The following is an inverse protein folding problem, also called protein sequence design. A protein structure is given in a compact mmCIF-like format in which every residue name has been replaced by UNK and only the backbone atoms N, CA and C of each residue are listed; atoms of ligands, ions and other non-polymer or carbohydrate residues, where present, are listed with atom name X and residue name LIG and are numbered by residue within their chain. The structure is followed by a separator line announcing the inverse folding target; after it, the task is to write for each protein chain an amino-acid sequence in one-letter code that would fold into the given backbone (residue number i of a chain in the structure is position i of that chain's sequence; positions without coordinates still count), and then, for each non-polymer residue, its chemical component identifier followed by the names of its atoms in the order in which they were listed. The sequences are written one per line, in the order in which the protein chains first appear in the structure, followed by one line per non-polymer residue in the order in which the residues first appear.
data_IF_256105859705
#
_entry.id   IF_256105859705
#
_cell.length_a   1.000
_cell.length_b   1.000
_cell.length_c   1.000
_cell.angle_alpha   90.00
_cell.angle_beta   90.00
_cell.angle_gamma   90.00
#
_symmetry.space_group_name_H-M   'P 1'
#
loop_
_entity.id
_entity.type
_entity.pdbx_description
1 polymer ?
#
# COMPACT_ATOMS: atom_id res chain seq x y z
N UNK A 1 5.64 -9.33 3.97
CA UNK A 1 4.92 -9.18 5.43
C UNK A 1 3.34 -8.14 5.52
N UNK A 2 2.59 -7.88 6.54
CA UNK A 2 1.34 -7.67 6.25
C UNK A 2 1.40 -6.35 7.12
N UNK A 3 1.00 -5.35 7.14
CA UNK A 3 0.36 -4.35 8.25
C UNK A 3 -1.13 -4.68 8.28
N UNK A 4 -1.82 -4.47 9.26
CA UNK A 4 -3.06 -4.20 9.71
C UNK A 4 -3.68 -2.81 9.92
N UNK A 5 -4.39 -1.58 10.31
CA UNK A 5 -5.11 -0.43 10.43
C UNK A 5 -6.66 -0.55 10.24
N UNK A 6 -7.28 -0.68 11.56
CA UNK A 6 -8.74 -0.44 11.58
C UNK A 6 -9.35 0.71 11.14
N UNK A 7 -9.20 1.81 10.63
CA UNK A 7 -9.37 2.95 9.68
C UNK A 7 -9.71 2.22 8.80
N UNK A 8 -10.73 3.46 7.89
CA UNK A 8 -11.36 2.44 6.46
C UNK A 8 -10.75 3.81 5.67
N UNK A 9 -10.59 3.50 4.51
CA UNK A 9 -10.38 4.30 3.01
C UNK A 9 -11.39 5.51 2.80
N UNK A 10 -11.42 6.61 2.64
CA UNK A 10 -12.30 7.26 1.91
C UNK A 10 -12.66 7.27 0.69
N UNK A 11 -11.77 6.08 0.34
CA UNK A 11 -12.02 5.92 -1.61
C UNK A 11 -12.61 4.14 -1.40
N UNK A 12 -13.51 3.94 -2.41
CA UNK A 12 -13.87 2.59 -2.66
C UNK A 12 -12.94 1.70 -3.35
N UNK A 13 -11.82 2.64 -4.12
CA UNK A 13 -11.43 2.10 -4.58
C UNK A 13 -9.23 2.46 -3.77
N UNK A 14 -8.84 1.23 -3.45
CA UNK A 14 -7.69 1.41 -2.64
C UNK A 14 -6.75 2.15 -3.38
N UNK A 15 -6.79 1.33 -4.71
CA UNK A 15 -5.50 2.20 -5.62
C UNK A 15 -5.58 2.96 -5.60
N UNK A 16 -6.96 3.75 -5.94
CA UNK A 16 -7.09 5.70 -5.93
C UNK A 16 -5.91 6.39 -4.95
N UNK A 17 -6.00 5.72 -3.77
CA UNK A 17 -5.00 6.45 -2.86
C UNK A 17 -3.43 6.76 -3.05
N UNK A 18 -3.04 6.00 -3.97
CA UNK A 18 -1.71 6.37 -4.49
C UNK A 18 -1.90 7.06 -6.17
N UNK A 19 -3.07 7.70 -6.16
CA UNK A 19 -3.18 9.17 -7.18
C UNK A 19 -2.77 10.26 -6.71
N UNK A 20 -1.69 10.80 -7.17
CA UNK A 20 -1.45 12.08 -6.69
C UNK A 20 -2.71 12.95 -6.18
N UNK A 21 -3.65 12.90 -6.21
CA UNK A 21 -4.63 13.97 -6.37
C UNK A 21 -5.29 13.18 -4.90
N UNK A 22 -5.28 11.98 -4.79
CA UNK A 22 -5.86 11.57 -3.04
C UNK A 22 -4.60 11.72 -2.12
N UNK A 23 -3.56 12.09 -2.53
CA UNK A 23 -2.74 12.22 -1.61
C UNK A 23 -3.42 14.02 -0.14
N UNK A 24 -3.93 14.54 -0.76
CA UNK A 24 -4.73 15.39 0.13
C UNK A 24 -6.13 14.91 0.77
N UNK A 25 -6.51 13.97 0.52
CA UNK A 25 -7.71 13.05 1.43
C UNK A 25 -6.77 11.77 2.05
N UNK A 26 -5.45 11.06 1.76
CA UNK A 26 -5.17 10.59 2.51
C UNK A 26 -3.40 11.14 3.22
N UNK A 27 -3.45 12.68 3.90
CA UNK A 27 -2.55 13.15 3.91
C UNK A 27 -1.52 12.32 5.12
N UNK A 28 -2.53 11.29 6.21
CA UNK A 28 -1.85 10.46 6.93
C UNK A 28 -1.27 8.63 6.16
N UNK A 29 -1.97 8.37 5.07
CA UNK A 29 -1.31 7.59 4.77
C UNK A 29 -0.68 7.13 3.14
N UNK A 30 -1.18 8.27 2.49
CA UNK A 30 -0.66 8.23 0.70
C UNK A 30 1.11 8.42 0.83
N UNK A 31 1.68 9.21 1.49
CA UNK A 31 2.37 9.54 1.29
C UNK A 31 3.80 8.45 2.37
N UNK A 32 3.41 7.71 2.93
CA UNK A 32 4.02 6.50 3.71
C UNK A 32 3.73 5.30 2.71
N UNK A 33 2.53 5.62 1.92
CA UNK A 33 2.24 4.01 1.49
C UNK A 33 3.09 4.24 -0.01
N UNK A 34 2.87 5.18 -0.68
CA UNK A 34 3.80 5.98 -1.61
C UNK A 34 5.28 5.89 -1.83
N UNK A 35 5.73 6.04 -0.66
CA UNK A 35 7.26 6.03 -0.40
C UNK A 35 7.72 4.21 -0.68
N UNK A 36 6.52 3.30 0.27
CA UNK A 36 6.97 1.86 0.50
C UNK A 36 6.87 1.49 -1.02
N UNK A 37 5.83 1.74 -1.95
CA UNK A 37 5.51 1.26 -3.10
C UNK A 37 7.09 1.06 -3.97
N UNK A 38 7.80 3.25 -4.47
CA UNK A 38 8.86 3.24 -4.79
C UNK A 38 9.78 1.59 -3.75
N UNK A 39 9.95 1.77 -3.12
CA UNK A 39 10.78 0.86 -2.36
C UNK A 39 10.68 -0.69 -2.54
N UNK A 40 9.36 -1.31 -3.09
CA UNK A 40 9.13 -2.51 -3.25
C UNK A 40 9.73 -2.66 -4.51
N UNK A 41 9.21 -1.54 -5.74
CA UNK A 41 9.32 -1.77 -7.05
C UNK A 41 10.89 -1.49 -6.86
N UNK A 42 12.15 -0.67 -6.54
CA UNK A 42 13.20 -1.09 -6.48
C UNK A 42 13.82 -2.60 -6.38
N UNK A 43 13.18 -2.86 -4.94
CA UNK A 43 13.50 -4.27 -4.68
C UNK A 43 12.71 -5.46 -5.59
N UNK A 44 12.33 -5.07 -6.92
CA UNK A 44 11.16 -5.82 -8.12
C UNK A 44 10.30 -6.74 -7.28
N UNK A 45 9.69 -6.33 -6.08
CA UNK A 45 8.48 -6.32 -5.38
C UNK A 45 7.45 -5.40 -5.37
N UNK A 46 6.13 -5.42 -4.93
CA UNK A 46 4.94 -4.96 -4.88
C UNK A 46 4.18 -4.82 -3.41
N UNK A 47 3.56 -3.75 -3.78
CA UNK A 47 2.44 -3.03 -1.81
C UNK A 47 1.69 -3.46 -2.62
N UNK A 48 0.56 -4.23 -1.86
CA UNK A 48 -0.92 -4.46 -2.32
C UNK A 48 -2.13 -4.12 -0.51
N UNK A 49 -2.61 -3.36 -1.47
CA UNK A 49 -3.76 -3.04 -0.43
C UNK A 49 -5.21 -3.92 -0.29
N UNK A 50 -5.61 -3.89 0.30
CA UNK A 50 -6.79 -4.67 0.70
C UNK A 50 -8.06 -4.30 1.78
N UNK A 51 -8.88 -3.76 1.55
CA UNK A 51 -10.06 -3.45 2.15
C UNK A 51 -10.77 -4.82 2.52
N UNK A 52 -10.75 -5.08 4.00
CA UNK A 52 -12.04 -5.14 4.62
C UNK A 52 -12.91 -5.23 5.75
N UNK A 53 -14.10 -5.78 5.89
CA UNK A 53 -15.14 -5.28 7.03
C UNK A 53 -14.54 -4.52 8.19
N UNK A 54 -13.47 -4.75 8.83
CA UNK A 54 -12.59 -4.97 9.49
C UNK A 54 -11.63 -3.90 9.57
N UNK A 55 -11.52 -3.16 8.16
CA UNK A 55 -10.38 -1.81 7.85
C UNK A 55 -9.42 -2.42 6.90
N UNK A 56 -8.40 -1.69 6.66
CA UNK A 56 -7.57 -1.86 5.90
C UNK A 56 -6.37 -2.90 5.92
N UNK A 57 -5.33 -3.45 5.02
CA UNK A 57 -4.49 -4.30 4.89
C UNK A 57 -3.44 -4.10 3.91
N UNK A 58 -2.36 -3.61 4.30
CA UNK A 58 -1.18 -3.99 3.24
C UNK A 58 -0.30 -4.45 3.29
N UNK A 59 -0.04 -5.30 2.05
CA UNK A 59 1.20 -6.71 2.11
C UNK A 59 1.91 -6.17 1.19
N UNK A 60 3.86 -6.47 1.29
CA UNK A 60 4.68 -6.47 0.61
C UNK A 60 4.86 -7.76 0.20
N UNK A 61 4.81 -7.69 -0.92
CA UNK A 61 5.55 -9.01 -1.81
C UNK A 61 6.67 -8.89 -2.47
N UNK A 62 7.81 -9.35 -2.12
CA UNK A 62 8.86 -9.61 -2.65
C UNK A 62 9.01 -10.80 -3.38
N UNK A 63 10.11 -10.70 -4.72
CA UNK A 63 10.24 -11.79 -5.07
C UNK A 63 11.20 -12.82 -4.18
N UNK A 64 11.19 -14.21 -4.74
CA UNK A 64 11.99 -15.22 -3.68
C UNK A 64 13.58 -14.46 -4.11
N UNK A 65 14.48 -14.42 -3.63
CA UNK A 65 15.92 -14.60 -4.20
C UNK A 65 16.72 -15.85 -4.57
N UNK A 66 16.18 -16.00 -6.25
CA UNK A 66 16.98 -16.89 -6.89
C UNK A 66 18.33 -16.83 -6.22
N UNK A 67 18.93 -17.42 -5.78
CA UNK A 67 20.49 -17.64 -5.30
C UNK A 67 21.23 -17.97 -6.63
N UNK A 68 22.22 -17.62 -6.79
CA UNK A 68 23.04 -18.25 -8.14
C UNK A 68 23.62 -19.26 -7.73
#
# INVERSE_FOLDING_TARGET
MTIRNGGRLPADDPEKLFSPRAASQGKNWGMGLATARLYAADARGAVRLSQGEDGVSASLELPEETAP
#
